data_IF_826236130490
#
_entry.id   IF_826236130490
#
_cell.length_a   1.000
_cell.length_b   1.000
_cell.length_c   1.000
_cell.angle_alpha   90.00
_cell.angle_beta   90.00
_cell.angle_gamma   90.00
#
_symmetry.space_group_name_H-M   'P 1'
#
loop_
_entity.id
_entity.type
_entity.pdbx_description
1 polymer ?
#
# COMPACT_ATOMS: atom_id res chain seq x y z
N UNK A 1 -5.47 -1.30 11.19
CA UNK A 1 -4.68 -2.59 11.32
C UNK A 1 -4.31 -2.04 10.46
N UNK A 2 -3.09 -3.43 10.23
CA UNK A 2 -1.88 -4.18 9.18
C UNK A 2 -2.55 -4.92 8.11
N UNK A 3 -1.95 -5.20 7.54
CA UNK A 3 -1.81 -5.84 6.11
C UNK A 3 -1.42 -6.89 6.18
N UNK A 4 -1.43 -8.53 6.05
CA UNK A 4 -0.41 -9.45 6.09
C UNK A 4 -0.87 -10.16 4.71
N UNK A 5 -1.54 -9.89 4.32
CA UNK A 5 -1.69 -10.61 2.60
C UNK A 5 -2.94 -10.03 1.98
N UNK A 6 -2.77 -10.14 0.22
CA UNK A 6 -3.80 -10.23 0.14
C UNK A 6 -4.18 -11.34 -1.28
N UNK A 7 -5.66 -11.57 -1.08
CA UNK A 7 -5.86 -12.54 -1.72
C UNK A 7 -6.91 -12.45 -2.99
N UNK A 8 -7.13 -13.24 -3.59
CA UNK A 8 -8.06 -13.79 -4.77
C UNK A 8 -8.83 -14.74 -5.19
N UNK A 9 -9.92 -14.77 -5.43
CA UNK A 9 -10.49 -16.05 -5.35
C UNK A 9 -10.66 -16.82 -6.72
N UNK A 10 -11.45 -17.84 -7.24
CA UNK A 10 -12.03 -18.02 -8.28
C UNK A 10 -12.83 -17.65 -8.77
N UNK A 11 -13.25 -16.73 -8.48
CA UNK A 11 -14.57 -15.32 -9.27
C UNK A 11 -13.66 -13.78 -9.06
N UNK A 12 -12.58 -13.66 -8.67
CA UNK A 12 -11.74 -12.63 -8.55
C UNK A 12 -12.27 -11.71 -7.53
N UNK A 13 -13.14 -12.02 -6.66
CA UNK A 13 -13.32 -11.62 -5.25
C UNK A 13 -12.23 -10.87 -4.48
N UNK A 14 -11.72 -9.86 -3.91
CA UNK A 14 -10.15 -9.06 -3.50
C UNK A 14 -10.63 -9.38 -1.81
N UNK A 15 -10.20 -9.82 -1.17
CA UNK A 15 -10.03 -9.82 -0.01
C UNK A 15 -8.91 -9.59 0.82
N UNK A 16 -8.10 -9.37 1.98
CA UNK A 16 -7.07 -9.44 2.65
C UNK A 16 -7.26 -9.55 3.83
N UNK A 17 -6.27 -10.30 4.27
CA UNK A 17 -6.43 -10.97 5.57
C UNK A 17 -5.59 -9.55 6.57
N UNK A 18 -5.93 -9.38 7.85
CA UNK A 18 -5.51 -8.39 8.94
C UNK A 18 -5.03 -8.51 9.92
N UNK A 19 -4.04 -7.70 10.54
CA UNK A 19 -4.13 -7.92 12.17
C UNK A 19 -4.30 -6.76 12.57
N UNK A 20 -5.50 -6.23 13.86
CA UNK A 20 -5.95 -5.63 14.36
C UNK A 20 -4.97 -4.65 14.75
N UNK A 21 -5.02 -3.16 14.67
CA UNK A 21 -3.92 -2.49 15.72
C UNK A 21 -4.71 -1.63 16.52
N UNK A 22 -4.47 -1.74 18.03
CA UNK A 22 -4.69 -0.90 19.03
C UNK A 22 -4.30 0.00 19.20
N UNK A 23 -5.10 1.45 19.48
CA UNK A 23 -4.41 2.58 20.15
C UNK A 23 -3.77 2.37 21.60
N UNK A 24 -2.70 3.09 21.80
CA UNK A 24 -2.39 3.77 22.79
C UNK A 24 -2.62 4.95 23.60
N UNK A 25 -2.39 5.41 24.50
CA UNK A 25 -2.11 6.68 25.08
C UNK A 25 -1.50 7.84 24.25
N UNK A 26 -0.97 7.32 23.73
CA UNK A 26 -0.13 8.03 22.75
C UNK A 26 -0.31 7.95 21.16
N UNK A 27 -1.36 7.46 20.91
CA UNK A 27 -1.73 7.57 19.44
C UNK A 27 -2.43 8.81 19.27
N UNK A 28 -2.26 9.06 18.21
CA UNK A 28 -3.00 10.38 18.07
C UNK A 28 -4.40 10.33 17.57
N UNK A 29 -5.28 11.20 17.83
CA UNK A 29 -6.76 11.38 17.21
C UNK A 29 -6.96 10.96 15.87
N UNK A 30 -7.85 10.36 15.31
CA UNK A 30 -8.06 9.68 14.30
C UNK A 30 -8.20 10.64 13.11
N UNK A 31 -8.08 12.21 12.91
CA UNK A 31 -8.30 13.29 13.14
C UNK A 31 -7.27 13.98 11.96
N UNK A 32 -6.02 13.68 12.96
CA UNK A 32 -4.45 14.36 12.80
C UNK A 32 -3.48 13.13 12.47
N UNK A 33 -4.10 11.81 11.96
CA UNK A 33 -3.45 10.79 11.27
C UNK A 33 -3.03 9.82 12.14
N UNK A 34 -2.26 9.11 11.30
CA UNK A 34 -1.99 7.59 11.51
C UNK A 34 -0.44 7.22 11.45
N UNK A 35 -0.24 7.12 12.90
CA UNK A 35 0.77 7.48 13.42
C UNK A 35 1.53 5.72 13.92
N UNK A 36 1.90 4.71 12.90
CA UNK A 36 2.20 3.16 12.83
C UNK A 36 3.10 2.56 14.64
N UNK A 37 3.68 3.57 15.20
CA UNK A 37 4.67 3.55 16.22
C UNK A 37 3.99 3.63 17.49
N UNK A 38 3.08 4.31 17.43
CA UNK A 38 1.88 4.41 18.74
C UNK A 38 1.06 3.82 18.90
N UNK A 39 0.62 2.27 18.04
CA UNK A 39 0.00 1.38 18.08
C UNK A 39 0.71 0.22 18.25
N UNK A 40 -0.21 -1.09 19.32
CA UNK A 40 -0.13 -2.16 19.98
C UNK A 40 -0.62 -3.69 18.52
N UNK A 41 -0.08 -4.25 18.59
CA UNK A 41 -0.56 -5.63 17.58
C UNK A 41 -1.54 -6.02 18.37
N UNK A 42 -2.79 -6.12 18.01
CA UNK A 42 -3.96 -6.68 18.48
C UNK A 42 -4.02 -7.89 17.81
N UNK A 43 -5.98 -8.32 18.09
CA UNK A 43 -5.89 -10.08 17.28
C UNK A 43 -5.89 -9.52 15.86
N UNK A 44 -5.68 -11.00 15.63
CA UNK A 44 -5.44 -11.61 14.36
C UNK A 44 -7.46 -11.76 13.70
N UNK A 45 -7.33 -11.40 12.82
CA UNK A 45 -8.40 -11.78 11.78
C UNK A 45 -8.64 -13.06 11.30
N UNK A 46 -9.24 -14.36 11.50
CA UNK A 46 -9.12 -15.68 11.05
C UNK A 46 -10.01 -15.25 9.55
N UNK A 47 -10.63 -14.51 9.29
CA UNK A 47 -11.16 -14.65 8.07
C UNK A 47 -10.64 -13.21 6.96
N UNK A 48 -10.42 -13.38 6.22
CA UNK A 48 -9.89 -12.47 5.21
C UNK A 48 -11.43 -11.16 4.72
N UNK A 49 -10.76 -10.34 5.03
CA UNK A 49 -12.16 -9.21 4.54
C UNK A 49 -11.52 -8.72 3.30
N UNK A 50 -12.95 -8.41 2.36
CA UNK A 50 -13.36 -7.80 1.17
C UNK A 50 -12.73 -6.40 1.46
N UNK A 51 -12.17 -6.28 0.20
CA UNK A 51 -11.16 -4.96 0.04
C UNK A 51 -12.46 -4.18 -0.58
N UNK A 52 -13.98 -4.17 -0.50
CA UNK A 52 -14.65 -3.32 -0.37
C UNK A 52 -14.59 -2.28 0.86
N UNK A 53 -14.09 -3.23 2.26
CA UNK A 53 -14.09 -2.54 3.52
C UNK A 53 -13.18 -1.96 3.55
N UNK A 54 -11.88 -1.60 2.58
CA UNK A 54 -10.83 -0.60 2.72
C UNK A 54 -10.32 0.19 1.87
N UNK A 55 -10.55 1.29 2.71
CA UNK A 55 -9.87 2.57 1.76
C UNK A 55 -8.10 2.96 1.52
N UNK A 56 -7.87 2.69 0.26
CA UNK A 56 -6.53 3.01 0.24
C UNK A 56 -6.40 4.52 -0.10
N UNK A 57 -5.64 4.66 1.40
CA UNK A 57 -5.00 6.72 0.90
C UNK A 57 -3.40 6.52 0.88
N UNK A 58 -3.39 7.06 -0.01
CA UNK A 58 -1.79 7.30 -0.37
C UNK A 58 -1.53 8.93 -0.36
N UNK A 59 -0.95 9.03 0.68
CA UNK A 59 -0.27 10.37 0.78
C UNK A 59 0.90 10.52 -0.47
N UNK A 60 1.00 10.51 -1.50
CA UNK A 60 2.36 10.86 -3.02
C UNK A 60 2.21 12.21 -2.82
N UNK A 61 3.48 12.78 -2.75
CA UNK A 61 4.16 13.88 -3.18
C UNK A 61 3.53 14.29 -4.27
N UNK A 62 2.58 15.96 -4.37
CA UNK A 62 2.61 16.29 -5.70
C UNK A 62 3.66 16.04 -6.87
N UNK A 63 4.56 15.76 -7.01
CA UNK A 63 5.78 15.73 -8.11
C UNK A 63 5.82 14.30 -8.29
N UNK A 64 5.12 13.12 -7.60
CA UNK A 64 5.00 12.15 -7.98
C UNK A 64 4.33 11.69 -9.18
N UNK A 65 3.21 12.31 -9.92
CA UNK A 65 2.57 12.04 -10.93
C UNK A 65 3.03 13.23 -12.18
N UNK A 66 3.85 13.92 -11.72
CA UNK A 66 4.70 15.11 -12.93
C UNK A 66 3.11 15.80 -13.35
N UNK A 67 2.84 16.77 -12.55
CA UNK A 67 1.21 17.48 -13.07
C UNK A 67 2.39 18.53 -13.94
N UNK A 68 1.45 18.82 -14.69
CA UNK A 68 1.96 19.81 -15.27
C UNK A 68 2.06 21.16 -15.35
N UNK A 69 1.22 21.36 -13.98
CA UNK A 69 1.00 22.28 -13.25
C UNK A 69 1.31 22.99 -11.94
N UNK A 70 3.05 21.93 -11.59
CA UNK A 70 3.87 22.11 -10.66
C UNK A 70 4.45 23.75 -10.44
N UNK A 71 4.74 24.16 -9.26
CA UNK A 71 4.96 25.48 -9.19
C UNK A 71 6.91 25.39 -9.50
N UNK A 72 6.91 24.06 -9.39
CA UNK A 72 8.60 23.56 -9.36
C UNK A 72 9.33 23.44 -11.20
N UNK A 73 10.24 24.08 -11.40
CA UNK A 73 10.52 23.91 -12.48
C UNK A 73 10.92 22.36 -13.31
N UNK A 74 10.55 21.26 -13.63
CA UNK A 74 10.65 19.66 -13.70
C UNK A 74 12.13 19.74 -14.00
N UNK A 75 12.98 18.77 -12.79
CA UNK A 75 14.28 18.90 -12.82
C UNK A 75 14.82 18.40 -14.10
N UNK A 76 16.13 19.53 -14.49
CA UNK A 76 16.40 18.83 -15.91
C UNK A 76 17.30 17.52 -15.65
N UNK A 77 16.78 16.37 -15.50
CA UNK A 77 17.23 15.33 -15.73
C UNK A 77 17.60 14.49 -16.97
N UNK A 78 18.81 14.99 -17.64
CA UNK A 78 19.34 14.24 -18.67
C UNK A 78 18.83 12.74 -18.27
N UNK A 79 18.56 12.02 -18.76
CA UNK A 79 18.56 10.80 -19.93
C UNK A 79 19.16 10.26 -18.33
N UNK A 80 18.03 9.80 -17.36
CA UNK A 80 17.72 8.82 -15.93
C UNK A 80 17.04 8.15 -15.51
N UNK A 81 16.65 6.86 -15.56
CA UNK A 81 15.55 6.23 -15.30
C UNK A 81 15.24 6.18 -13.40
N UNK A 82 14.14 7.36 -13.62
CA UNK A 82 13.63 7.22 -12.10
C UNK A 82 12.30 7.17 -12.13
N UNK A 83 11.49 5.76 -12.47
CA UNK A 83 10.47 4.95 -11.98
C UNK A 83 10.76 3.64 -11.19
N UNK A 84 10.72 3.81 -9.83
CA UNK A 84 10.61 2.66 -9.53
C UNK A 84 8.90 1.62 -9.71
N UNK A 85 8.86 1.01 -11.04
CA UNK A 85 8.56 -0.12 -11.58
C UNK A 85 8.40 -1.17 -11.05
N UNK A 86 8.04 -1.71 -9.54
CA UNK A 86 8.23 -2.90 -9.37
C UNK A 86 6.83 -4.01 -10.40
N UNK A 87 7.91 -4.48 -11.20
CA UNK A 87 7.26 -5.58 -12.05
C UNK A 87 7.45 -6.73 -11.34
N UNK A 88 5.99 -7.39 -11.33
CA UNK A 88 6.20 -8.71 -10.67
C UNK A 88 6.92 -9.38 -11.91
N UNK A 89 7.97 -10.11 -12.03
CA UNK A 89 8.35 -11.15 -12.61
C UNK A 89 7.70 -12.18 -12.26
N UNK A 90 6.62 -12.24 -13.63
CA UNK A 90 5.87 -13.79 -13.94
C UNK A 90 6.72 -15.29 -14.42
N UNK A 91 7.82 -15.91 -13.30
CA UNK A 91 8.46 -16.90 -13.32
C UNK A 91 7.61 -17.98 -13.87
N UNK A 92 6.74 -18.14 -14.65
CA UNK A 92 6.60 -18.90 -15.18
C UNK A 92 7.32 -19.65 -15.60
N UNK A 93 7.79 -20.94 -15.38
CA UNK A 93 8.19 -22.41 -16.08
C UNK A 93 8.74 -22.10 -17.53
N UNK A 94 10.15 -22.36 -17.76
CA UNK A 94 10.37 -23.34 -19.16
C UNK A 94 11.41 -24.42 -18.99
N UNK A 95 10.52 -25.46 -17.86
CA UNK A 95 11.46 -26.65 -18.39
C UNK A 95 11.28 -27.19 -19.76
N UNK A 96 12.36 -27.70 -20.25
CA UNK A 96 12.60 -28.72 -21.50
C UNK A 96 13.16 -28.04 -22.33
N UNK A 97 14.66 -28.01 -22.81
CA UNK A 97 14.65 -28.66 -24.03
C UNK A 97 16.13 -29.70 -23.72
#
# INVERSE_FOLDING_TARGET
AQIRGLLTDQYCEKSAAITWLLPTTTSPPSEEGFSPETYIIGPEEDLPRKLECMEFVMHAPSDYYKLKNTPYPPPLTESGSGYIWTSLRNELNNGRT
#
